data_IF_631488626732
#
_entry.id   IF_631488626732
#
_cell.length_a   1.000
_cell.length_b   1.000
_cell.length_c   1.000
_cell.angle_alpha   90.00
_cell.angle_beta   90.00
_cell.angle_gamma   90.00
#
_symmetry.space_group_name_H-M   'P 1'
#
loop_
_entity.id
_entity.type
_entity.pdbx_description
1 polymer ?
#
# COMPACT_ATOMS: atom_id res chain seq x y z
N UNK A 1 13.43 -25.00 -2.88
CA UNK A 1 14.58 -25.30 -1.78
C UNK A 1 15.44 -23.91 -1.68
N UNK A 2 15.52 -23.16 -0.93
CA UNK A 2 16.39 -21.94 -1.12
C UNK A 2 17.36 -21.67 0.06
N UNK A 3 18.71 -21.53 -0.46
CA UNK A 3 19.88 -22.25 0.37
C UNK A 3 19.82 -20.39 1.36
N UNK A 4 20.54 -20.55 2.34
CA UNK A 4 20.67 -19.50 3.15
C UNK A 4 21.25 -18.27 2.44
N UNK A 5 21.10 -17.52 2.67
CA UNK A 5 22.12 -16.41 2.34
C UNK A 5 23.44 -15.89 2.61
N UNK A 6 24.45 -15.41 2.19
CA UNK A 6 25.34 -15.03 2.65
C UNK A 6 25.69 -14.33 3.83
N UNK A 7 24.86 -12.93 3.65
CA UNK A 7 24.92 -12.04 4.42
C UNK A 7 23.41 -11.50 5.15
N UNK A 8 22.47 -12.74 5.18
CA UNK A 8 21.37 -12.77 5.36
C UNK A 8 20.50 -13.86 6.00
N UNK A 9 21.22 -14.73 5.79
CA UNK A 9 21.02 -16.01 6.14
C UNK A 9 19.60 -16.78 6.09
N UNK A 10 18.69 -17.23 6.79
CA UNK A 10 17.68 -17.45 7.11
C UNK A 10 16.49 -16.31 6.66
N UNK A 11 16.75 -15.28 7.17
CA UNK A 11 15.89 -14.32 7.06
C UNK A 11 15.80 -14.07 5.51
N UNK A 12 16.48 -13.91 4.43
CA UNK A 12 16.16 -13.91 3.10
C UNK A 12 14.90 -14.67 2.62
N UNK A 13 14.70 -15.45 2.99
CA UNK A 13 13.45 -16.31 3.00
C UNK A 13 12.32 -15.80 2.98
N UNK A 14 11.73 -14.66 4.31
CA UNK A 14 10.82 -13.56 3.99
C UNK A 14 10.60 -12.72 3.00
N UNK A 15 11.93 -12.45 1.99
CA UNK A 15 11.74 -12.02 1.35
C UNK A 15 10.53 -12.25 0.07
N UNK A 16 10.65 -13.49 -0.02
CA UNK A 16 9.63 -14.05 -1.32
C UNK A 16 8.16 -13.69 -0.54
N UNK A 17 7.66 -13.35 0.26
CA UNK A 17 6.90 -12.81 0.89
C UNK A 17 6.72 -11.33 0.68
N UNK A 18 7.77 -10.87 1.08
CA UNK A 18 7.58 -9.36 1.25
C UNK A 18 7.61 -8.80 0.25
N UNK A 19 8.57 -8.84 -0.75
CA UNK A 19 8.81 -7.96 -1.58
C UNK A 19 7.73 -8.29 -2.54
N UNK A 20 6.82 -9.27 -3.41
CA UNK A 20 6.02 -9.61 -4.35
C UNK A 20 4.43 -8.53 -3.13
N UNK A 21 4.80 -8.90 -1.63
CA UNK A 21 3.83 -8.36 -0.50
C UNK A 21 3.31 -6.27 -1.12
N UNK A 22 4.76 -6.15 -1.09
CA UNK A 22 5.11 -4.17 -1.33
C UNK A 22 5.15 -4.01 -2.88
N UNK A 23 5.58 -5.27 -3.96
CA UNK A 23 4.81 -4.73 -5.22
C UNK A 23 3.75 -4.55 -5.59
N UNK A 24 2.68 -5.37 -5.09
CA UNK A 24 1.45 -5.26 -4.49
C UNK A 24 0.59 -4.08 -3.87
N UNK A 25 0.83 -4.03 -2.89
CA UNK A 25 0.27 -2.92 -2.16
C UNK A 25 0.48 -1.71 -2.89
N UNK A 26 1.63 -1.50 -3.59
CA UNK A 26 1.66 -0.16 -4.09
C UNK A 26 0.93 -0.06 -5.61
N UNK A 27 1.02 -1.42 -6.43
CA UNK A 27 0.51 -1.91 -7.50
C UNK A 27 -1.13 -1.90 -7.96
N UNK A 28 -1.21 -2.20 -6.47
CA UNK A 28 -3.28 -2.16 -6.39
C UNK A 28 -3.62 -0.54 -6.20
N UNK A 29 -2.94 0.11 -5.12
CA UNK A 29 -2.96 1.39 -5.41
C UNK A 29 -3.09 2.45 -6.55
N UNK A 30 -2.06 2.12 -7.02
CA UNK A 30 -1.54 2.60 -8.79
C UNK A 30 -3.13 2.34 -9.38
N UNK A 31 -3.53 0.99 -9.75
CA UNK A 31 -4.94 0.24 -10.62
C UNK A 31 -5.86 1.33 -9.54
N UNK A 32 -6.03 1.28 -8.60
CA UNK A 32 -6.88 2.19 -7.79
C UNK A 32 -7.11 3.98 -8.52
N UNK A 33 -6.06 4.58 -8.20
CA UNK A 33 -5.97 5.61 -9.00
C UNK A 33 -6.00 5.63 -10.29
N UNK A 34 -6.16 4.99 -11.41
CA UNK A 34 -6.41 4.76 -12.52
C UNK A 34 -7.73 5.04 -12.68
N UNK A 35 -8.53 4.12 -11.95
CA UNK A 35 -9.75 3.80 -11.89
C UNK A 35 -10.39 4.96 -11.48
N UNK A 36 -9.91 5.52 -10.13
CA UNK A 36 -10.39 6.70 -9.57
C UNK A 36 -10.42 8.31 -10.55
N UNK A 37 -9.39 8.38 -11.21
CA UNK A 37 -9.05 9.32 -12.14
C UNK A 37 -10.02 9.15 -13.41
N UNK A 38 -10.20 7.94 -13.93
CA UNK A 38 -11.20 7.32 -15.06
C UNK A 38 -12.72 7.69 -14.58
N UNK A 39 -13.02 7.23 -13.31
CA UNK A 39 -14.74 7.84 -13.14
C UNK A 39 -14.65 8.72 -12.55
N UNK A 40 -13.88 10.05 -12.21
CA UNK A 40 -14.38 11.36 -11.93
C UNK A 40 -14.09 11.95 -13.58
N UNK A 41 -13.11 11.63 -14.40
CA UNK A 41 -13.13 12.41 -15.40
C UNK A 41 -14.30 12.01 -16.75
N UNK A 42 -14.69 10.85 -16.64
CA UNK A 42 -15.65 10.12 -17.66
C UNK A 42 -17.06 9.58 -16.86
N UNK A 43 -17.20 10.25 -15.87
CA UNK A 43 -18.49 9.67 -14.83
C UNK A 43 -18.54 8.16 -14.83
N UNK A 44 -17.74 7.34 -14.77
CA UNK A 44 -18.24 6.30 -15.05
C UNK A 44 -18.72 5.47 -13.63
N UNK A 45 -19.76 5.68 -13.43
CA UNK A 45 -20.11 4.36 -12.11
C UNK A 45 -19.41 2.89 -11.67
N UNK A 46 -19.29 2.56 -12.56
CA UNK A 46 -18.13 1.29 -12.77
C UNK A 46 -17.00 1.31 -12.01
N UNK A 47 -16.37 2.80 -12.02
CA UNK A 47 -14.88 3.09 -11.55
C UNK A 47 -15.13 3.11 -10.16
N UNK A 48 -15.66 3.33 -9.81
CA UNK A 48 -16.17 3.81 -8.05
C UNK A 48 -16.20 2.53 -6.99
N UNK A 49 -17.03 1.75 -7.80
CA UNK A 49 -17.12 0.40 -7.28
C UNK A 49 -15.77 -0.21 -7.35
N UNK A 50 -15.42 -0.02 -8.48
CA UNK A 50 -13.73 -1.11 -8.59
C UNK A 50 -12.67 -0.29 -7.55
N UNK A 51 -12.99 0.64 -7.38
CA UNK A 51 -11.98 1.52 -6.44
C UNK A 51 -12.30 0.96 -4.91
N UNK A 52 -13.83 0.82 -4.04
CA UNK A 52 -14.34 -0.04 -3.47
C UNK A 52 -13.93 -1.41 -3.23
N UNK A 53 -13.86 -2.22 -4.43
CA UNK A 53 -13.68 -3.84 -3.94
C UNK A 53 -11.79 -4.28 -4.00
N UNK A 54 -11.17 -3.15 -4.50
CA UNK A 54 -9.44 -3.13 -4.66
C UNK A 54 -8.92 -2.45 -3.17
N UNK A 55 -9.60 -1.66 -2.47
CA UNK A 55 -9.14 -1.26 -1.20
C UNK A 55 -8.79 -2.18 -0.35
N UNK A 56 -9.74 -3.25 -0.30
CA UNK A 56 -9.46 -4.11 1.27
C UNK A 56 -8.21 -5.31 1.05
N UNK A 57 -8.47 -5.42 -0.62
CA UNK A 57 -7.24 -6.38 -1.14
C UNK A 57 -5.96 -5.74 -0.91
N UNK A 58 -5.71 -4.20 -1.28
CA UNK A 58 -4.34 -3.31 -1.19
C UNK A 58 -4.14 -3.43 0.49
N UNK A 59 -5.17 -3.04 1.20
CA UNK A 59 -4.92 -3.06 2.40
C UNK A 59 -4.26 -4.23 3.26
N UNK A 60 -4.61 -5.31 2.67
CA UNK A 60 -4.02 -6.20 3.10
C UNK A 60 -2.65 -7.07 2.49
N UNK A 61 -2.29 -6.54 1.71
CA UNK A 61 -1.21 -6.86 1.04
C UNK A 61 -0.15 -5.52 2.04
N UNK A 62 -0.51 -4.50 2.01
CA UNK A 62 0.42 -3.62 2.77
C UNK A 62 0.55 -4.18 4.03
N UNK A 63 -0.64 -4.37 4.78
CA UNK A 63 -0.48 -5.03 6.12
C UNK A 63 0.43 -6.56 6.00
N UNK A 64 0.64 -7.34 5.14
CA UNK A 64 1.66 -8.26 5.11
C UNK A 64 3.24 -7.74 4.54
N UNK A 65 3.14 -6.77 3.99
CA UNK A 65 4.33 -5.96 3.69
C UNK A 65 5.08 -5.71 5.11
N UNK A 66 3.99 -4.83 5.93
CA UNK A 66 4.54 -4.04 7.28
C UNK A 66 4.83 -5.30 7.39
N UNK A 67 4.24 -6.20 7.96
CA UNK A 67 4.39 -7.20 9.49
C UNK A 67 6.01 -8.31 8.88
N UNK A 68 5.85 -8.58 7.36
CA UNK A 68 6.34 -9.03 7.07
C UNK A 68 8.01 -8.06 7.06
N UNK A 69 7.94 -6.96 6.67
CA UNK A 69 9.23 -6.14 6.86
C UNK A 69 9.63 -6.16 8.13
N UNK A 70 8.41 -5.78 9.46
CA UNK A 70 9.18 -5.57 10.77
C UNK A 70 10.08 -6.65 10.98
N UNK A 71 9.35 -7.73 11.17
CA UNK A 71 9.78 -9.38 11.30
C UNK A 71 11.23 -9.56 10.37
N UNK A 72 10.96 -8.88 9.00
CA UNK A 72 13.03 -8.71 9.13
C UNK A 72 14.00 -7.71 9.72
N UNK A 73 13.59 -7.03 9.87
CA UNK A 73 13.75 -5.36 10.62
C UNK A 73 14.54 -6.30 11.72
N UNK A 74 14.03 -6.95 12.75
CA UNK A 74 14.39 -7.59 13.55
C UNK A 74 16.04 -8.29 13.83
N UNK A 75 16.26 -9.15 13.01
CA UNK A 75 17.58 -9.78 12.62
C UNK A 75 18.81 -8.85 12.16
N UNK A 76 18.12 -7.99 11.09
CA UNK A 76 18.95 -6.86 10.44
C UNK A 76 19.39 -5.59 11.35
N UNK A 77 18.32 -5.21 11.96
CA UNK A 77 18.78 -3.90 12.74
C UNK A 77 18.41 -4.01 14.26
N UNK A 78 18.60 -4.97 14.46
CA UNK A 78 17.94 -5.27 16.28
C UNK A 78 16.70 -5.08 16.83
N UNK A 79 16.06 -4.30 15.76
CA UNK A 79 14.79 -3.73 16.10
C UNK A 79 13.44 -4.34 15.00
N UNK A 80 12.24 -4.00 15.85
CA UNK A 80 11.18 -4.92 14.87
C UNK A 80 10.78 -2.96 13.95
N UNK A 81 11.13 -2.30 14.41
CA UNK A 81 10.53 -1.20 13.98
C UNK A 81 11.38 0.25 13.92
N UNK A 82 11.38 0.98 13.06
CA UNK A 82 12.17 2.20 12.90
C UNK A 82 11.71 3.32 12.14
N UNK A 83 11.54 4.32 12.46
CA UNK A 83 10.88 5.54 11.76
C UNK A 83 11.39 6.00 10.86
N UNK A 84 11.90 5.30 9.72
CA UNK A 84 12.77 5.43 8.77
C UNK A 84 11.89 5.89 7.64
N UNK A 85 12.26 6.65 6.43
CA UNK A 85 11.21 6.65 5.17
C UNK A 85 10.48 5.71 4.52
N UNK A 86 10.98 4.38 4.86
CA UNK A 86 10.58 3.26 4.27
C UNK A 86 9.52 2.59 4.62
N UNK A 87 9.07 2.33 6.13
CA UNK A 87 8.58 1.66 6.75
C UNK A 87 7.51 3.03 7.36
N UNK A 88 7.85 3.73 7.26
CA UNK A 88 6.75 5.23 7.74
C UNK A 88 5.61 5.42 6.60
N UNK A 89 6.01 5.49 5.29
CA UNK A 89 5.70 5.72 3.80
C UNK A 89 4.57 4.20 3.53
N UNK A 90 5.23 3.20 3.59
CA UNK A 90 3.86 1.91 3.53
C UNK A 90 3.33 2.09 5.04
N UNK A 91 3.25 2.24 6.11
CA UNK A 91 2.06 2.77 7.34
C UNK A 91 1.39 3.67 6.46
N UNK A 92 1.78 4.71 6.30
CA UNK A 92 1.12 6.02 5.96
C UNK A 92 0.10 5.40 4.32
N UNK A 93 0.34 4.33 3.56
CA UNK A 93 0.02 3.73 2.32
C UNK A 93 -1.50 2.95 2.90
N UNK A 94 -1.19 2.21 4.42
CA UNK A 94 -2.01 1.25 5.18
C UNK A 94 -2.79 2.15 5.29
N UNK A 95 -3.14 3.51 6.13
CA UNK A 95 -3.88 4.34 6.37
C UNK A 95 -4.47 5.06 5.44
N UNK A 96 -3.82 5.18 4.48
CA UNK A 96 -4.78 5.65 3.08
C UNK A 96 -5.82 4.71 2.94
N UNK A 97 -5.76 3.29 2.74
CA UNK A 97 -6.05 2.19 2.04
C UNK A 97 -7.76 2.03 2.89
N UNK A 98 -7.25 2.57 4.43
CA UNK A 98 -8.56 2.27 5.85
C UNK A 98 -9.23 3.84 5.33
N UNK A 99 -8.93 4.77 5.17
CA UNK A 99 -9.42 5.96 4.79
C UNK A 99 -10.13 5.89 3.46
N UNK A 100 -9.97 5.03 2.40
CA UNK A 100 -10.63 4.73 1.27
C UNK A 100 -11.81 4.05 1.80
N UNK A 101 -11.56 2.71 2.50
CA UNK A 101 -12.61 1.87 3.00
C UNK A 101 -13.42 2.34 3.86
N UNK A 102 -13.12 3.64 5.16
CA UNK A 102 -13.86 4.07 5.76
C UNK A 102 -14.87 5.37 4.97
N UNK A 103 -13.68 5.65 4.10
CA UNK A 103 -15.26 7.15 3.37
C UNK A 103 -15.71 5.95 2.45
N UNK A 104 -15.82 4.96 2.21
CA UNK A 104 -16.75 3.90 1.40
C UNK A 104 -18.12 4.10 2.01
N UNK A 105 -18.08 3.67 3.52
CA UNK A 105 -18.66 3.15 4.36
C UNK A 105 -19.67 4.28 5.08
N UNK A 106 -18.92 5.18 5.02
CA UNK A 106 -19.60 6.48 5.93
C UNK A 106 -20.81 7.79 5.62
N UNK A 107 -20.80 7.07 3.71
CA UNK A 107 -21.44 8.00 3.30
C UNK A 107 -22.72 6.79 2.54
N UNK A 108 -24.13 7.34 2.78
CA UNK A 108 -25.47 6.60 2.30
C UNK A 108 -25.26 6.51 0.96
N UNK A 109 -25.60 7.41 0.31
CA UNK A 109 -24.99 7.94 -0.86
C UNK A 109 -23.70 7.30 -1.73
N UNK A 110 -24.07 6.36 -2.47
CA UNK A 110 -23.06 5.54 -3.17
C UNK A 110 -22.28 6.46 -3.85
N UNK A 111 -22.82 7.38 -4.74
CA UNK A 111 -22.14 8.81 -5.74
C UNK A 111 -21.33 9.40 -5.17
N UNK A 112 -21.60 9.84 -3.97
CA UNK A 112 -20.69 10.99 -2.83
C UNK A 112 -19.90 10.10 -2.32
N UNK A 113 -19.63 8.43 -1.82
CA UNK A 113 -18.81 7.82 -1.16
C UNK A 113 -18.12 7.82 -2.07
N UNK A 114 -18.12 7.17 -3.48
CA UNK A 114 -17.25 6.93 -4.80
C UNK A 114 -16.42 8.31 -4.99
N UNK A 115 -17.17 9.46 -5.03
CA UNK A 115 -16.66 10.63 -5.36
C UNK A 115 -15.06 11.16 -3.91
N UNK A 116 -15.75 10.99 -3.06
CA UNK A 116 -15.19 11.36 -1.91
C UNK A 116 -13.58 10.11 -1.53
N UNK A 117 -13.89 8.85 -1.57
CA UNK A 117 -13.18 8.03 -1.35
C UNK A 117 -12.10 7.78 -3.18
N UNK A 118 -12.33 8.32 -4.48
CA UNK A 118 -11.69 8.40 -5.86
C UNK A 118 -10.59 9.78 -5.24
N UNK A 119 -11.17 11.01 -4.63
CA UNK A 119 -10.34 12.10 -4.42
C UNK A 119 -9.23 11.76 -3.21
N UNK A 120 -9.48 11.10 -2.51
CA UNK A 120 -8.42 10.59 -1.46
C UNK A 120 -7.59 9.33 -2.14
N UNK A 121 -8.03 8.53 -3.32
CA UNK A 121 -7.09 7.96 -3.58
C UNK A 121 -6.11 8.46 -4.55
N UNK A 122 -6.47 9.33 -5.55
CA UNK A 122 -6.14 10.38 -6.63
C UNK A 122 -4.83 10.93 -5.32
N UNK A 123 -4.62 12.23 -4.38
CA UNK A 123 -4.32 12.59 -3.14
C UNK A 123 -3.36 11.79 -3.03
N UNK A 124 -3.60 10.32 -2.62
CA UNK A 124 -2.83 9.41 -2.09
C UNK A 124 -1.30 8.90 -2.86
N UNK A 125 -1.66 8.87 -3.96
CA UNK A 125 -0.70 8.80 -5.36
C UNK A 125 0.59 9.23 -4.89
N UNK A 126 0.64 10.42 -4.14
CA UNK A 126 2.09 11.13 -3.98
C UNK A 126 2.53 10.31 -3.15
N UNK A 127 2.06 9.22 -2.48
CA UNK A 127 2.57 8.62 -1.18
C UNK A 127 3.84 7.15 -2.20
N UNK A 128 3.14 7.02 -3.53
CA UNK A 128 3.52 6.38 -4.30
C UNK A 128 5.43 6.27 -4.46
N UNK A 129 5.84 7.16 -5.04
CA UNK A 129 7.08 7.74 -5.50
C UNK A 129 7.77 8.40 -4.35
N UNK A 130 7.57 8.41 -3.41
CA UNK A 130 7.90 8.90 -1.29
C UNK A 130 8.05 7.30 -1.46
N UNK A 131 7.63 6.22 -1.19
CA UNK A 131 7.86 4.41 -1.11
C UNK A 131 8.58 4.23 -1.68
N UNK A 132 8.80 4.47 -3.17
CA UNK A 132 9.94 4.09 -4.21
C UNK A 132 11.31 4.20 -4.11
N UNK A 133 11.48 5.78 -3.88
CA UNK A 133 12.48 6.72 -4.21
C UNK A 133 12.77 6.86 -2.14
N UNK A 134 12.39 6.33 -1.20
CA UNK A 134 12.50 6.78 -0.38
C UNK A 134 13.98 5.60 0.56
N UNK A 135 14.16 4.80 -0.69
CA UNK A 135 15.45 4.29 -0.51
C UNK A 135 16.49 5.12 -1.00
N UNK A 136 16.49 5.68 -1.75
CA UNK A 136 17.36 6.67 -2.48
C UNK A 136 17.74 7.84 -2.05
N UNK A 137 16.35 8.08 -1.45
CA UNK A 137 16.56 9.77 -0.95
C UNK A 137 17.19 10.35 0.81
N UNK A 138 17.04 8.86 1.52
CA UNK A 138 17.34 8.66 2.70
C UNK A 138 18.30 7.57 3.22
N UNK A 139 19.17 7.42 1.90
CA UNK A 139 20.33 6.55 2.15
C UNK A 139 21.72 7.59 2.53
#
# INVERSE_FOLDING_TARGET
FAPADYQQGEGYRIMYLHVPAAIWSMGIYAAMAVAAFTGLVWQMKMASLAVAAMAPVGAVYTFIALVTGAAWGKPMWGTWWVWDARLTSELVLLFLYAGVIALWHAFDDRKMAGRAAGILVLVGVVNLPVIHYSVEWWN
#
